data_IF_046228002193
#
_entry.id   IF_046228002193
#
_cell.length_a   1.000
_cell.length_b   1.000
_cell.length_c   1.000
_cell.angle_alpha   90.00
_cell.angle_beta   90.00
_cell.angle_gamma   90.00
#
_symmetry.space_group_name_H-M   'P 1'
#
loop_
_entity.id
_entity.type
_entity.pdbx_description
1 polymer ?
#
# COMPACT_ATOMS: atom_id res chain seq x y z
N UNK A 1 -12.90 -8.87 -12.12
CA UNK A 1 -12.39 -10.90 -12.37
C UNK A 1 -12.97 -11.07 -11.59
N UNK A 2 -13.91 -12.35 -11.67
CA UNK A 2 -14.19 -12.91 -10.61
C UNK A 2 -13.31 -13.69 -9.57
N UNK A 3 -12.68 -12.74 -8.74
CA UNK A 3 -11.31 -13.96 -8.01
C UNK A 3 -11.54 -15.10 -7.36
N UNK A 4 -13.41 -15.22 -6.90
CA UNK A 4 -13.79 -16.35 -6.49
C UNK A 4 -13.75 -17.47 -7.27
N UNK A 5 -13.64 -17.30 -8.23
CA UNK A 5 -13.11 -18.83 -9.57
C UNK A 5 -11.81 -18.99 -9.34
N UNK A 6 -10.95 -18.42 -8.78
CA UNK A 6 -9.52 -18.51 -8.72
C UNK A 6 -9.20 -20.16 -7.74
N UNK A 7 -8.58 -20.92 -8.20
CA UNK A 7 -8.59 -22.19 -7.00
C UNK A 7 -6.55 -22.06 -6.23
N UNK A 8 -7.23 -22.55 -4.71
CA UNK A 8 -5.87 -22.12 -4.31
C UNK A 8 -4.72 -23.63 -4.61
N UNK A 9 -3.46 -23.05 -4.50
CA UNK A 9 -2.43 -23.93 -4.77
C UNK A 9 -2.31 -24.16 -6.60
N UNK A 10 -3.24 -23.67 -7.37
CA UNK A 10 -3.13 -23.33 -8.83
C UNK A 10 -3.29 -22.15 -9.33
N UNK A 11 -3.78 -21.08 -8.77
CA UNK A 11 -4.15 -20.06 -9.68
C UNK A 11 -3.29 -18.67 -8.88
N UNK A 12 -3.17 -19.50 -7.08
CA UNK A 12 -2.54 -18.63 -6.32
C UNK A 12 -1.81 -19.56 -4.79
N UNK A 13 -1.44 -18.91 -4.15
CA UNK A 13 -0.71 -19.79 -2.80
C UNK A 13 -1.33 -19.09 -1.79
N UNK A 14 -0.80 -17.78 -1.41
CA UNK A 14 -0.82 -17.15 -0.67
C UNK A 14 -2.07 -15.64 -0.86
N UNK A 15 -2.77 -14.97 0.14
CA UNK A 15 -3.64 -13.91 -0.29
C UNK A 15 -3.43 -13.06 1.03
N UNK A 16 -3.44 -13.62 2.24
CA UNK A 16 -2.94 -13.02 3.50
C UNK A 16 -2.52 -11.40 3.54
N UNK A 17 -2.84 -10.72 3.73
CA UNK A 17 -2.44 -8.91 3.85
C UNK A 17 -2.79 -8.41 5.07
N UNK A 18 -2.46 -8.77 6.37
CA UNK A 18 -2.35 -8.17 7.47
C UNK A 18 -2.49 -6.18 7.05
N UNK A 19 -3.18 -5.66 8.15
CA UNK A 19 -3.52 -4.31 8.48
C UNK A 19 -2.42 -3.80 9.89
N UNK A 20 -2.18 -2.76 9.34
CA UNK A 20 -1.20 -1.56 10.69
C UNK A 20 -2.53 -1.77 11.86
N UNK A 21 -1.81 -1.82 12.95
CA UNK A 21 -2.34 -2.16 14.25
C UNK A 21 -2.49 -0.88 14.75
N UNK A 22 -3.52 -0.79 15.40
CA UNK A 22 -4.23 0.09 15.98
C UNK A 22 -3.20 1.11 16.72
N UNK A 23 -2.76 0.30 17.75
CA UNK A 23 -1.94 0.68 19.09
C UNK A 23 -0.72 1.27 18.35
N UNK A 24 -0.09 0.67 17.08
CA UNK A 24 1.25 1.61 16.33
C UNK A 24 0.64 2.72 15.97
N UNK A 25 -0.64 2.69 15.47
CA UNK A 25 -0.99 4.15 15.03
C UNK A 25 -1.49 5.20 16.36
N UNK A 26 -1.48 4.42 17.53
CA UNK A 26 -1.89 5.21 18.29
C UNK A 26 -0.59 6.04 18.97
N UNK A 27 0.57 5.23 18.76
CA UNK A 27 1.97 5.53 19.39
C UNK A 27 2.64 6.11 18.58
N UNK A 28 2.07 6.02 17.14
CA UNK A 28 3.05 7.32 16.31
C UNK A 28 2.36 8.44 15.98
N UNK A 29 0.76 8.56 16.43
CA UNK A 29 0.30 9.72 16.90
C UNK A 29 0.36 10.02 18.15
N UNK A 30 0.71 9.77 18.91
CA UNK A 30 1.52 10.51 19.89
C UNK A 30 2.65 10.90 20.30
N UNK A 31 3.61 9.78 19.50
CA UNK A 31 5.04 10.45 19.09
C UNK A 31 5.18 12.23 17.74
N UNK A 32 4.28 12.03 17.22
CA UNK A 32 3.87 13.01 16.33
C UNK A 32 3.66 14.14 17.21
N UNK A 33 2.84 13.82 18.19
CA UNK A 33 2.16 15.50 19.42
C UNK A 33 3.62 15.80 19.84
N UNK A 34 3.75 14.84 20.93
CA UNK A 34 5.52 15.21 21.69
C UNK A 34 6.42 15.71 20.99
N UNK A 35 6.41 15.70 19.66
CA UNK A 35 7.57 15.68 19.02
C UNK A 35 7.48 17.35 18.10
N UNK A 36 6.34 17.30 18.00
CA UNK A 36 5.86 18.37 16.72
C UNK A 36 5.64 18.20 15.75
N UNK A 37 5.76 16.79 14.79
CA UNK A 37 6.12 16.10 14.07
C UNK A 37 4.77 16.22 12.85
N UNK A 38 4.79 16.44 11.68
CA UNK A 38 3.55 16.30 10.80
C UNK A 38 3.18 14.73 10.56
N UNK A 39 2.28 14.89 10.15
CA UNK A 39 1.27 13.05 9.49
C UNK A 39 0.64 13.66 8.01
N UNK A 40 1.77 13.12 6.76
CA UNK A 40 0.95 13.27 5.90
C UNK A 40 0.44 12.04 5.36
N UNK A 41 -0.74 12.27 4.46
CA UNK A 41 -1.25 10.86 3.76
C UNK A 41 -1.21 10.92 2.35
N UNK A 42 -0.77 9.69 1.99
CA UNK A 42 -0.53 9.46 0.29
C UNK A 42 -1.66 8.43 0.02
N UNK A 43 -2.25 8.66 -0.94
CA UNK A 43 -3.56 7.42 -1.69
C UNK A 43 -2.64 7.16 -3.05
N UNK A 44 -2.73 6.07 -2.96
CA UNK A 44 -1.76 5.46 -4.66
C UNK A 44 -3.41 5.20 -5.78
N UNK A 45 -2.77 6.05 -7.06
CA UNK A 45 -4.01 5.74 -8.09
C UNK A 45 -3.78 4.05 -8.26
N UNK A 46 -4.83 3.48 -7.69
CA UNK A 46 -4.96 2.18 -8.73
C UNK A 46 -3.95 1.55 -8.41
N UNK A 47 -3.36 1.39 -7.14
CA UNK A 47 -2.52 0.54 -6.50
C UNK A 47 -2.10 -0.81 -7.12
N UNK A 48 -2.99 -1.98 -7.16
CA UNK A 48 -2.81 -2.92 -7.66
C UNK A 48 -2.31 -3.22 -9.11
N UNK A 49 -3.05 -2.16 -9.85
CA UNK A 49 -2.60 -2.19 -11.49
C UNK A 49 -1.45 -1.63 -11.79
N UNK A 50 -0.83 -1.09 -11.05
CA UNK A 50 0.55 0.03 -10.61
C UNK A 50 1.80 -1.14 -10.06
N UNK A 51 1.09 -2.42 -10.26
CA UNK A 51 2.31 -3.33 -9.49
C UNK A 51 2.44 -4.50 -11.29
N UNK A 52 3.59 -5.24 -11.18
CA UNK A 52 4.36 -6.21 -12.17
C UNK A 52 3.85 -7.61 -11.83
N UNK A 53 3.26 -8.59 -12.31
CA UNK A 53 3.40 -9.99 -12.40
C UNK A 53 4.67 -10.73 -11.96
N UNK A 54 4.74 -11.53 -10.84
CA UNK A 54 6.16 -12.06 -10.63
C UNK A 54 6.32 -12.95 -12.22
N UNK A 55 8.00 -13.03 -12.10
CA UNK A 55 8.53 -13.72 -13.36
C UNK A 55 7.59 -15.28 -13.51
N UNK A 56 7.58 -15.28 -14.68
CA UNK A 56 7.37 -17.22 -14.60
C UNK A 56 5.29 -17.15 -14.71
N UNK A 57 4.59 -16.19 -13.91
CA UNK A 57 3.20 -16.20 -13.48
C UNK A 57 2.52 -16.25 -14.86
N UNK A 58 1.86 -17.04 -15.17
CA UNK A 58 0.98 -16.98 -16.39
C UNK A 58 -1.02 -17.25 -16.46
N UNK A 59 -1.54 -15.38 -15.78
CA UNK A 59 -2.85 -15.28 -15.88
C UNK A 59 -3.56 -15.23 -17.04
N UNK A 60 -4.53 -16.40 -16.87
CA UNK A 60 -5.49 -16.16 -18.18
C UNK A 60 -6.82 -15.94 -17.28
N UNK A 61 -7.65 -15.01 -18.68
CA UNK A 61 -9.02 -14.21 -17.99
C UNK A 61 -10.00 -15.24 -19.16
N UNK A 62 -10.83 -15.88 -18.72
CA UNK A 62 -12.17 -15.57 -19.74
C UNK A 62 -12.71 -14.07 -20.71
N UNK A 63 -13.18 -14.74 -21.49
CA UNK A 63 -13.61 -13.32 -22.55
C UNK A 63 -14.71 -12.60 -21.77
N UNK A 64 -15.06 -11.70 -21.72
CA UNK A 64 -16.40 -11.32 -20.86
C UNK A 64 -17.32 -11.75 -22.09
N UNK A 65 -18.87 -12.14 -21.37
CA UNK A 65 -19.77 -12.91 -21.94
C UNK A 65 -20.31 -11.67 -22.92
N UNK A 66 -20.35 -12.75 -23.87
CA UNK A 66 -20.93 -11.81 -25.49
C UNK A 66 -19.70 -11.65 -26.53
N UNK A 67 -18.05 -12.11 -26.19
CA UNK A 67 -17.20 -11.81 -26.78
C UNK A 67 -16.66 -13.29 -26.91
N UNK A 68 -17.05 -14.30 -26.51
CA UNK A 68 -16.41 -15.11 -26.83
C UNK A 68 -16.10 -15.08 -28.19
N UNK A 69 -15.12 -15.98 -28.33
CA UNK A 69 -14.68 -16.26 -29.79
C UNK A 69 -13.55 -17.45 -29.68
N UNK A 70 -13.77 -18.39 -30.83
CA UNK A 70 -12.99 -19.49 -30.90
C UNK A 70 -11.44 -19.26 -31.48
N UNK A 71 -10.54 -20.07 -31.06
CA UNK A 71 -9.34 -20.20 -31.56
C UNK A 71 -8.83 -21.34 -32.78
N UNK A 72 -8.07 -21.50 -33.28
CA UNK A 72 -7.96 -22.21 -34.43
C UNK A 72 -8.20 -24.01 -34.26
N UNK A 73 -7.96 -24.30 -33.15
CA UNK A 73 -8.13 -25.11 -32.03
C UNK A 73 -9.68 -25.72 -31.97
N UNK A 74 -10.41 -24.81 -32.17
CA UNK A 74 -11.86 -25.54 -31.46
C UNK A 74 -12.46 -24.70 -30.14
N UNK A 75 -11.50 -24.40 -29.14
CA UNK A 75 -11.45 -23.97 -27.99
C UNK A 75 -11.54 -22.26 -27.83
N UNK A 76 -12.35 -22.25 -26.64
CA UNK A 76 -12.79 -20.17 -26.51
C UNK A 76 -11.17 -20.18 -26.18
N UNK A 77 -10.76 -18.52 -26.66
CA UNK A 77 -9.90 -18.20 -26.53
C UNK A 77 -10.02 -17.57 -25.29
N UNK A 78 -8.63 -17.28 -24.78
CA UNK A 78 -8.54 -16.36 -23.01
C UNK A 78 -7.91 -15.11 -23.20
N UNK A 79 -7.92 -14.39 -22.06
CA UNK A 79 -6.85 -12.75 -22.22
C UNK A 79 -6.05 -13.22 -21.77
N UNK A 80 -4.61 -12.81 -21.48
CA UNK A 80 -3.44 -13.34 -21.03
C UNK A 80 -3.71 -11.91 -20.47
N UNK A 81 -3.38 -11.65 -18.84
CA UNK A 81 -3.59 -10.66 -18.01
C UNK A 81 -1.78 -10.56 -18.15
N UNK A 82 -1.74 -9.46 -18.01
CA UNK A 82 -0.30 -8.79 -18.11
C UNK A 82 0.23 -7.96 -16.91
N UNK A 83 -0.64 -7.82 -16.20
CA UNK A 83 -0.63 -6.92 -15.11
C UNK A 83 -1.28 -7.68 -13.80
N UNK A 84 -1.32 -7.34 -12.50
CA UNK A 84 -2.58 -7.36 -11.55
C UNK A 84 -3.39 -6.58 -11.95
N UNK A 85 -5.20 -7.56 -11.55
CA UNK A 85 -5.88 -6.48 -11.65
C UNK A 85 -7.02 -6.68 -10.56
N UNK A 86 -7.93 -5.95 -10.13
CA UNK A 86 -8.73 -5.73 -9.38
C UNK A 86 -9.45 -7.05 -9.09
N UNK A 87 -10.15 -7.69 -7.84
CA UNK A 87 -10.31 -8.91 -7.98
C UNK A 87 -9.46 -10.32 -8.16
N UNK A 88 -8.59 -9.97 -8.13
CA UNK A 88 -7.60 -11.24 -8.19
C UNK A 88 -7.38 -11.75 -6.73
N UNK A 89 -7.33 -12.79 -5.82
CA UNK A 89 -7.57 -13.39 -4.30
C UNK A 89 -5.79 -12.53 -4.25
N UNK A 90 -4.61 -13.13 -4.91
CA UNK A 90 -3.52 -12.19 -4.78
C UNK A 90 -2.97 -10.79 -4.46
N UNK A 91 -4.02 -10.03 -5.18
CA UNK A 91 -3.72 -8.57 -5.68
C UNK A 91 -2.99 -7.98 -4.37
N UNK A 92 -3.88 -7.59 -3.63
CA UNK A 92 -3.51 -7.26 -1.87
C UNK A 92 -2.43 -7.57 -2.11
N UNK A 93 -2.25 -8.62 -1.86
CA UNK A 93 -0.64 -9.24 -0.95
C UNK A 93 0.30 -9.16 -1.98
N UNK A 94 0.28 -8.78 -3.45
CA UNK A 94 1.44 -8.61 -4.34
C UNK A 94 1.84 -7.42 -3.89
N UNK A 95 0.75 -6.64 -3.95
CA UNK A 95 1.15 -4.58 -3.95
C UNK A 95 1.43 -4.85 -2.61
N UNK A 96 1.46 -5.13 -1.14
CA UNK A 96 1.97 -5.03 -0.34
C UNK A 96 3.33 -5.24 -0.19
N UNK A 97 3.88 -6.95 -0.65
CA UNK A 97 5.40 -7.26 -1.22
C UNK A 97 5.77 -6.60 -2.22
N UNK A 98 5.53 -6.10 -3.05
CA UNK A 98 5.83 -4.59 -4.12
C UNK A 98 6.39 -3.51 -2.85
N UNK A 99 5.17 -3.21 -2.47
CA UNK A 99 5.47 -1.56 -2.20
C UNK A 99 6.96 -2.02 -0.65
N UNK A 100 6.83 -2.54 0.10
CA UNK A 100 7.69 -3.11 0.94
C UNK A 100 9.15 -3.92 0.91
N UNK A 101 9.25 -4.00 -0.50
CA UNK A 101 10.53 -4.68 -1.06
C UNK A 101 11.26 -3.21 -1.65
N UNK A 102 10.42 -2.21 -2.28
CA UNK A 102 10.75 -1.24 -2.62
C UNK A 102 10.87 -0.22 -1.68
N UNK A 103 10.48 -0.68 -0.50
CA UNK A 103 10.24 0.66 0.95
C UNK A 103 11.94 0.43 1.35
N UNK A 104 12.51 -0.74 1.85
CA UNK A 104 13.29 -1.42 2.57
C UNK A 104 14.72 -1.29 0.96
N UNK A 105 14.70 -0.94 0.09
CA UNK A 105 15.54 -0.82 -1.05
C UNK A 105 16.20 0.41 -1.28
N UNK A 106 15.57 1.49 -0.53
CA UNK A 106 15.59 2.64 0.14
C UNK A 106 15.84 2.96 1.30
N UNK A 107 16.30 1.81 1.89
CA UNK A 107 17.30 1.84 2.97
C UNK A 107 16.29 2.18 4.30
N UNK A 108 14.58 2.15 4.28
CA UNK A 108 14.29 2.12 5.31
C UNK A 108 14.09 0.74 6.23
N UNK A 109 14.14 0.70 7.37
CA UNK A 109 14.52 -0.44 8.63
C UNK A 109 12.89 -1.22 8.75
N UNK A 110 12.34 -2.03 8.60
CA UNK A 110 11.05 -2.56 9.09
C UNK A 110 11.15 -2.79 10.67
N UNK A 111 9.83 -2.78 11.13
CA UNK A 111 9.75 -2.75 12.78
C UNK A 111 9.43 -4.34 12.74
N UNK A 112 9.55 -4.51 13.68
CA UNK A 112 9.52 -6.32 13.84
C UNK A 112 7.93 -6.65 14.74
N UNK A 113 7.82 -5.01 15.38
CA UNK A 113 6.94 -5.52 15.85
C UNK A 113 5.13 -5.08 15.46
N UNK A 114 5.73 -4.64 13.62
CA UNK A 114 4.22 -4.05 13.17
C UNK A 114 5.25 -3.88 11.28
N UNK A 115 4.71 -4.95 10.56
CA UNK A 115 5.47 -5.13 9.02
C UNK A 115 5.28 -3.42 8.09
N UNK A 116 3.81 -3.22 8.72
CA UNK A 116 3.66 -1.84 8.42
C UNK A 116 4.11 -0.66 8.09
N UNK A 117 5.15 -0.60 9.43
CA UNK A 117 5.96 0.50 10.24
C UNK A 117 7.54 0.04 9.49
N UNK A 118 7.46 1.28 9.09
CA UNK A 118 9.21 1.40 8.79
C UNK A 118 9.92 2.21 8.77
N UNK A 119 11.27 2.44 9.17
CA UNK A 119 11.56 4.15 9.50
C UNK A 119 13.32 4.25 9.40
N UNK A 120 13.67 5.34 8.80
CA UNK A 120 14.57 5.80 8.36
C UNK A 120 15.13 6.57 9.20
N UNK A 121 16.36 6.64 10.19
CA UNK A 121 16.78 7.84 10.84
C UNK A 121 18.23 8.23 10.52
N UNK A 122 19.07 9.40 10.55
CA UNK A 122 20.20 9.97 10.27
C UNK A 122 20.48 10.28 11.33
N UNK A 123 22.12 11.01 11.61
CA UNK A 123 22.25 12.08 12.75
C UNK A 123 21.14 13.27 12.59
N UNK A 124 20.56 13.45 12.12
CA UNK A 124 20.02 15.13 11.88
C UNK A 124 18.73 15.00 11.38
N UNK A 125 17.82 13.84 10.68
CA UNK A 125 16.72 13.36 10.68
C UNK A 125 16.20 12.01 11.11
N UNK A 126 14.81 12.32 11.20
CA UNK A 126 14.30 10.88 11.09
C UNK A 126 13.04 10.87 9.96
N UNK A 127 12.50 9.60 9.65
CA UNK A 127 11.39 9.33 8.67
C UNK A 127 10.88 8.10 9.24
N UNK A 128 9.46 8.16 9.70
CA UNK A 128 8.53 7.33 9.69
C UNK A 128 7.58 7.14 8.50
N UNK A 129 7.92 5.61 7.68
CA UNK A 129 6.52 5.37 6.91
C UNK A 129 5.78 4.57 7.18
N UNK A 130 4.38 4.31 7.14
CA UNK A 130 3.54 3.09 7.26
C UNK A 130 3.13 3.15 5.95
N UNK A 131 3.04 1.81 5.14
CA UNK A 131 3.15 1.18 4.55
C UNK A 131 1.36 0.07 4.03
N UNK A 132 0.82 0.80 4.10
CA UNK A 132 -0.94 0.06 4.24
C UNK A 132 -1.09 -0.39 2.64
N UNK A 133 -2.08 -1.21 2.94
CA UNK A 133 -2.15 -2.13 1.23
C UNK A 133 -3.22 -2.47 1.32
N UNK A 134 -4.34 -0.97 2.03
CA UNK A 134 -5.65 -1.22 1.67
C UNK A 134 -5.89 -0.47 0.07
N UNK A 135 -6.70 -1.04 -0.58
CA UNK A 135 -7.14 -0.35 -1.88
C UNK A 135 -7.44 0.76 -1.82
N UNK A 136 -7.35 1.97 -0.74
CA UNK A 136 -7.31 3.39 -0.97
C UNK A 136 -6.62 4.07 0.27
N UNK A 137 -5.11 3.38 0.54
CA UNK A 137 -4.75 4.99 1.28
C UNK A 137 -3.59 4.13 1.75
N UNK A 138 -2.25 4.93 1.54
CA UNK A 138 -0.95 4.76 2.54
C UNK A 138 -0.64 5.59 3.14
N UNK A 139 -0.46 5.70 4.50
CA UNK A 139 -0.38 6.69 5.20
C UNK A 139 1.03 6.90 5.87
N UNK A 140 1.41 8.15 5.20
CA UNK A 140 3.13 8.51 5.71
C UNK A 140 2.81 9.27 7.16
N UNK A 141 3.51 8.78 7.98
CA UNK A 141 3.73 9.79 8.98
C UNK A 141 4.82 10.73 9.27
N UNK A 142 5.45 12.40 9.32
CA UNK A 142 6.31 12.83 8.91
C UNK A 142 7.35 13.19 10.33
N UNK A 143 8.43 13.71 9.85
CA UNK A 143 9.10 14.15 11.19
C UNK A 143 9.08 15.72 9.83
N UNK A 144 9.18 16.69 10.70
CA UNK A 144 9.47 17.89 9.62
C UNK A 144 10.28 17.92 8.11
N UNK A 145 9.91 19.02 7.41
CA UNK A 145 10.28 19.17 6.24
C UNK A 145 12.11 18.86 6.42
N UNK A 146 12.23 17.90 5.82
CA UNK A 146 13.90 17.07 6.46
C UNK A 146 13.97 16.46 4.33
N UNK A 147 15.72 16.41 4.51
CA UNK A 147 16.12 15.66 3.72
C UNK A 147 15.61 14.48 3.42
N UNK A 148 15.75 13.39 4.25
CA UNK A 148 14.84 12.20 4.19
C UNK A 148 13.26 12.05 3.78
N UNK A 149 12.61 13.14 3.88
CA UNK A 149 11.50 12.94 3.23
C UNK A 149 11.14 13.32 1.78
N UNK A 150 11.88 14.70 1.99
CA UNK A 150 12.52 15.12 0.52
C UNK A 150 12.55 14.09 -0.81
N UNK A 151 13.79 13.41 -0.02
CA UNK A 151 14.56 12.23 -0.96
C UNK A 151 13.27 11.09 -0.90
N UNK A 152 12.91 10.85 -0.03
CA UNK A 152 12.01 9.81 -0.11
C UNK A 152 10.52 10.16 -1.09
N UNK A 153 10.32 11.22 -0.47
CA UNK A 153 8.81 11.45 -1.73
C UNK A 153 9.04 11.78 -2.70
N UNK A 154 10.79 12.11 -3.26
CA UNK A 154 11.10 12.36 -5.05
C UNK A 154 10.71 10.96 -5.23
N UNK A 155 10.97 9.70 -4.41
CA UNK A 155 11.50 8.43 -5.26
C UNK A 155 9.91 7.52 -5.18
N UNK A 156 9.53 8.25 -3.83
CA UNK A 156 7.86 7.68 -4.31
C UNK A 156 7.07 8.24 -5.80
N UNK A 157 6.92 9.14 -5.67
CA UNK A 157 6.01 9.72 -6.69
C UNK A 157 6.66 9.64 -7.81
N UNK A 158 8.21 9.18 -8.40
CA UNK A 158 8.72 8.50 -9.26
C UNK A 158 8.32 7.52 -9.48
N UNK A 159 8.33 6.49 -8.43
CA UNK A 159 7.48 4.83 -9.37
C UNK A 159 6.15 4.87 -9.42
N UNK A 160 5.29 5.55 -8.23
CA UNK A 160 3.85 5.27 -8.43
C UNK A 160 3.36 6.81 -8.96
N UNK A 161 2.06 6.52 -8.81
CA UNK A 161 0.93 7.59 -9.31
C UNK A 161 0.33 7.50 -8.27
N UNK A 162 0.21 8.55 -7.67
CA UNK A 162 0.03 9.33 -6.48
C UNK A 162 -1.02 10.50 -6.27
N UNK A 163 -1.70 10.58 -5.00
CA UNK A 163 -2.37 11.60 -5.00
C UNK A 163 -1.74 12.09 -3.80
N UNK A 164 -1.20 13.10 -2.73
CA UNK A 164 -0.93 14.00 -1.89
C UNK A 164 -1.92 14.36 -1.25
N UNK A 165 -2.68 13.97 -0.19
CA UNK A 165 -3.83 14.21 0.53
C UNK A 165 -3.29 15.15 1.75
N UNK A 166 -2.65 15.45 1.88
CA UNK A 166 -1.83 16.62 2.64
C UNK A 166 -1.85 15.76 4.41
N UNK A 167 -2.17 16.64 5.25
CA UNK A 167 -2.20 16.64 6.44
C UNK A 167 -2.95 15.15 7.05
N UNK A 168 -3.21 14.28 7.65
CA UNK A 168 -3.64 13.06 8.09
C UNK A 168 -4.63 13.23 8.63
N UNK A 169 -6.20 13.88 8.24
CA UNK A 169 -7.28 13.50 9.15
C UNK A 169 -8.07 12.58 9.45
N UNK A 170 -8.01 11.75 8.92
CA UNK A 170 -8.50 10.03 9.24
C UNK A 170 -7.91 9.31 8.61
N UNK A 171 -7.16 8.12 9.59
CA UNK A 171 -6.85 6.77 9.46
C UNK A 171 -7.24 5.41 9.89
N UNK A 172 -8.46 3.95 9.49
CA UNK A 172 -8.37 2.92 9.72
C UNK A 172 -9.43 3.73 11.02
N UNK A 173 -10.15 4.39 10.34
CA UNK A 173 -11.89 5.24 11.19
C UNK A 173 -11.75 5.71 12.31
N UNK A 174 -10.34 6.13 12.92
CA UNK A 174 -9.87 7.12 13.84
C UNK A 174 -9.80 8.56 13.30
N UNK A 175 -10.69 9.65 13.34
CA UNK A 175 -10.47 10.86 13.47
C UNK A 175 -8.86 11.42 14.28
N UNK A 176 -8.19 12.26 12.99
CA UNK A 176 -6.90 12.78 13.92
C UNK A 176 -6.91 14.46 13.88
N UNK A 177 -7.11 14.93 14.36
CA UNK A 177 -7.07 16.11 14.84
C UNK A 177 -5.74 16.56 15.77
N UNK A 178 -5.53 17.72 14.78
CA UNK A 178 -3.72 18.80 15.77
C UNK A 178 -4.36 19.77 16.50
N UNK A 179 -4.26 19.93 17.49
CA UNK A 179 -4.66 21.22 18.33
C UNK A 179 -3.47 21.65 19.01
N UNK A 180 -2.30 22.66 18.28
CA UNK A 180 -1.10 23.20 18.64
C UNK A 180 -0.20 22.33 18.95
N UNK A 181 0.24 21.61 20.20
CA UNK A 181 1.07 20.58 20.36
C UNK A 181 0.79 19.31 20.92
N UNK A 182 -1.06 19.42 20.65
CA UNK A 182 -1.91 17.95 20.77
C UNK A 182 -2.56 17.29 19.69
N UNK A 183 -2.47 16.31 19.52
CA UNK A 183 -3.04 15.17 18.62
C UNK A 183 -4.37 14.58 19.00
N UNK A 184 -5.55 15.16 18.74
CA UNK A 184 -6.82 14.25 19.08
C UNK A 184 -7.11 12.92 18.58
N UNK A 185 -7.56 12.14 18.80
CA UNK A 185 -7.85 10.71 18.19
C UNK A 185 -9.00 10.78 18.72
N UNK A 186 -10.16 10.70 17.76
CA UNK A 186 -11.73 10.55 17.53
C UNK A 186 -12.14 9.46 16.94
N UNK A 187 -12.69 8.52 17.67
CA UNK A 187 -13.23 6.99 16.86
C UNK A 187 -14.88 7.00 16.85
N UNK A 188 -15.26 7.85 16.06
CA UNK A 188 -17.22 7.78 15.41
C UNK A 188 -17.43 6.25 15.37
N UNK A 189 -18.55 6.11 16.45
CA UNK A 189 -19.06 4.92 16.03
C UNK A 189 -20.21 4.80 14.72
#
# INVERSE_FOLDING_TARGET
VVGCAQRPGIDFDQTHCSTLKSTSLRFLAATAAIQGLHMRRYDFVSAILQDDLEPGEQIVCRLLPGHETLGQDGNNKVWRVLIPIYGMQQGGRRWQRSLFLWTRSLGLTQCDTDNYVFSMTTADDALVWVAMSTTSSSSTSKMAPTHCYASFTRELTRRWELEDEGEVANLLNIGIARQGTSIKLNQSA
#
